data_IF_441260902264
#
_entry.id   IF_441260902264
#
_cell.length_a   1.000
_cell.length_b   1.000
_cell.length_c   1.000
_cell.angle_alpha   90.00
_cell.angle_beta   90.00
_cell.angle_gamma   90.00
#
_symmetry.space_group_name_H-M   'P 1'
#
loop_
_entity.id
_entity.type
_entity.pdbx_description
1 polymer ?
#
# COMPACT_ATOMS: atom_id res chain seq x y z
N UNK A 1 -10.21 13.38 6.72
CA UNK A 1 -9.02 12.81 6.97
C UNK A 1 -9.21 11.29 6.38
N UNK A 2 -8.44 10.67 6.13
CA UNK A 2 -8.34 9.19 5.68
C UNK A 2 -8.36 8.31 7.08
N UNK A 3 -8.93 6.96 6.96
CA UNK A 3 -8.24 6.02 7.90
C UNK A 3 -7.07 5.26 7.51
N UNK A 4 -6.85 5.61 6.47
CA UNK A 4 -5.26 4.87 6.15
C UNK A 4 -4.43 5.59 5.98
N UNK A 5 -3.06 4.84 5.82
CA UNK A 5 -1.63 6.13 5.83
C UNK A 5 -1.95 6.84 4.13
N UNK A 6 -2.22 7.73 3.96
CA UNK A 6 -2.08 8.61 2.61
C UNK A 6 -1.37 8.92 1.83
N UNK A 7 -1.45 9.12 0.31
CA UNK A 7 -0.50 9.78 -0.31
C UNK A 7 -0.60 11.12 -0.85
N UNK A 8 -1.83 11.70 0.05
CA UNK A 8 -2.72 13.01 -0.54
C UNK A 8 -1.71 14.21 0.60
N UNK A 9 -1.20 13.74 1.41
CA UNK A 9 -0.52 14.58 2.58
C UNK A 9 -0.32 13.65 3.90
N UNK A 10 -0.05 14.06 4.81
CA UNK A 10 0.65 13.49 6.26
C UNK A 10 -0.24 12.56 6.73
N UNK A 11 0.10 11.77 7.11
CA UNK A 11 -0.21 11.14 8.36
C UNK A 11 0.11 10.87 9.95
N UNK A 12 -0.32 10.98 10.72
CA UNK A 12 -0.35 11.07 12.15
C UNK A 12 0.12 9.45 12.47
N UNK A 13 0.93 8.72 13.19
CA UNK A 13 1.30 7.66 13.36
C UNK A 13 1.96 7.22 14.54
N UNK A 14 0.83 7.13 15.11
CA UNK A 14 1.21 5.85 16.50
C UNK A 14 1.62 4.73 16.35
N UNK A 15 2.63 4.42 16.78
CA UNK A 15 3.78 2.94 17.20
C UNK A 15 3.58 2.70 17.71
N UNK A 16 3.47 1.17 18.23
CA UNK A 16 3.69 0.65 20.00
C UNK A 16 4.62 -0.89 19.41
N UNK A 17 5.95 -0.29 20.04
CA UNK A 17 6.76 -1.59 19.65
C UNK A 17 7.67 -1.59 20.80
N UNK A 18 7.67 -3.08 21.40
CA UNK A 18 8.62 -3.76 22.70
C UNK A 18 7.83 -2.99 23.65
N UNK A 19 6.35 -2.44 23.56
CA UNK A 19 6.11 -1.94 24.85
C UNK A 19 5.61 -0.26 24.80
N UNK A 20 6.47 -0.02 24.19
CA UNK A 20 6.84 1.67 23.81
C UNK A 20 6.17 2.23 23.31
N UNK A 21 5.02 3.29 23.11
CA UNK A 21 4.73 3.88 21.81
C UNK A 21 5.74 5.27 21.84
N UNK A 22 5.63 5.40 20.43
CA UNK A 22 6.09 6.44 19.69
C UNK A 22 5.49 7.29 18.63
N UNK A 23 5.28 8.80 18.86
CA UNK A 23 4.37 9.00 17.82
C UNK A 23 5.37 9.77 17.08
N UNK A 24 4.95 10.26 14.94
CA UNK A 24 6.05 10.87 14.07
C UNK A 24 5.03 10.98 13.16
N UNK A 25 5.30 11.86 12.60
CA UNK A 25 3.92 11.86 11.17
C UNK A 25 4.93 11.52 10.20
N UNK A 26 3.98 10.91 9.06
CA UNK A 26 4.89 10.43 7.97
C UNK A 26 4.44 11.39 6.45
N UNK A 27 4.85 11.13 5.47
CA UNK A 27 4.75 11.87 4.26
C UNK A 27 4.96 10.93 3.25
N UNK A 28 4.60 10.97 1.78
CA UNK A 28 4.77 10.41 0.44
C UNK A 28 6.29 10.62 0.33
N UNK A 29 6.50 11.86 0.54
CA UNK A 29 8.04 12.17 0.29
C UNK A 29 9.36 11.59 1.12
N UNK A 30 8.73 11.41 1.98
CA UNK A 30 9.95 10.59 3.21
C UNK A 30 10.13 9.58 2.93
N UNK A 31 9.39 8.59 2.37
CA UNK A 31 10.13 7.39 1.66
C UNK A 31 10.05 7.19 -0.24
N UNK A 32 10.72 8.51 -0.37
CA UNK A 32 10.53 8.79 -1.74
C UNK A 32 9.46 8.69 -3.10
N UNK A 33 7.81 9.06 -2.67
CA UNK A 33 6.71 8.55 -3.27
C UNK A 33 6.46 9.99 -3.59
N UNK A 34 5.80 10.02 -4.71
CA UNK A 34 5.08 11.36 -4.77
C UNK A 34 3.64 11.58 -4.13
N UNK A 35 3.57 12.85 -4.25
CA UNK A 35 2.36 13.40 -3.06
C UNK A 35 1.21 13.63 -4.19
N UNK A 36 0.10 12.56 -4.13
CA UNK A 36 -1.06 12.82 -5.37
C UNK A 36 -2.33 13.71 -4.80
N UNK A 37 -3.18 13.61 -5.64
CA UNK A 37 -4.57 14.39 -5.25
C UNK A 37 -5.48 13.68 -4.59
N UNK A 38 -6.66 13.80 -4.22
CA UNK A 38 -7.71 12.84 -3.87
C UNK A 38 -8.46 12.90 -5.17
N UNK A 39 -8.36 13.43 -6.30
CA UNK A 39 -8.75 12.98 -7.72
C UNK A 39 -8.17 11.96 -8.04
N UNK A 40 -6.88 11.88 -7.86
CA UNK A 40 -6.32 10.87 -8.52
C UNK A 40 -6.37 9.48 -7.69
N UNK A 41 -6.86 9.69 -6.90
CA UNK A 41 -7.41 8.35 -5.54
C UNK A 41 -8.91 8.04 -5.89
N UNK A 42 -9.78 8.47 -6.54
CA UNK A 42 -10.61 8.77 -6.25
C UNK A 42 -11.20 7.05 -7.39
N UNK A 43 -12.11 6.50 -6.47
CA UNK A 43 -12.51 5.12 -6.85
C UNK A 43 -14.22 5.40 -7.68
N UNK A 44 -14.31 4.42 -8.70
CA UNK A 44 -15.47 4.39 -9.05
C UNK A 44 -16.43 3.12 -8.59
N UNK A 45 -16.87 2.34 -9.60
CA UNK A 45 -18.11 1.66 -9.31
C UNK A 45 -17.59 0.05 -9.13
N UNK A 46 -18.03 -0.85 -8.61
CA UNK A 46 -17.09 -2.13 -8.46
C UNK A 46 -16.41 -2.46 -9.34
N UNK A 47 -17.01 -2.59 -10.82
CA UNK A 47 -15.90 -2.90 -11.87
C UNK A 47 -14.78 -2.28 -12.26
N UNK A 48 -14.86 -0.99 -12.11
CA UNK A 48 -14.10 0.17 -12.08
C UNK A 48 -13.04 -0.04 -11.38
N UNK A 49 -13.07 -0.26 -9.84
CA UNK A 49 -11.98 -0.71 -8.82
C UNK A 49 -11.54 -1.67 -8.88
N UNK A 50 -12.37 -2.98 -9.36
CA UNK A 50 -11.52 -3.95 -9.46
C UNK A 50 -10.83 -4.13 -10.71
N UNK A 51 -10.74 -3.52 -12.36
CA UNK A 51 -10.17 -3.29 -12.85
C UNK A 51 -8.57 -2.37 -12.57
N UNK A 52 -8.81 -1.61 -11.58
CA UNK A 52 -7.75 -0.37 -11.16
C UNK A 52 -6.98 -1.35 -10.50
N UNK A 53 -7.40 -2.13 -9.60
CA UNK A 53 -6.56 -3.27 -8.36
C UNK A 53 -6.17 -4.32 -9.05
N UNK A 54 -6.39 -5.00 -9.99
CA UNK A 54 -5.62 -5.59 -11.01
C UNK A 54 -4.32 -4.97 -11.94
N UNK A 55 -5.01 -4.07 -12.12
CA UNK A 55 -4.01 -3.00 -13.00
C UNK A 55 -2.85 -2.64 -12.35
N UNK A 56 -3.26 -2.24 -11.23
CA UNK A 56 -1.84 -2.08 -10.64
C UNK A 56 -1.05 -3.07 -9.67
N UNK A 57 -1.68 -4.08 -9.18
CA UNK A 57 -1.49 -5.84 -8.75
C UNK A 57 -0.43 -6.62 -9.96
N UNK A 58 -0.70 -5.83 -11.78
CA UNK A 58 -0.07 -6.30 -12.67
C UNK A 58 0.97 -5.34 -13.14
N UNK A 59 1.40 -4.31 -12.09
CA UNK A 59 2.69 -3.42 -12.31
C UNK A 59 2.16 -1.77 -12.62
N UNK A 60 0.74 -1.25 -12.67
CA UNK A 60 0.68 -0.35 -12.88
C UNK A 60 0.79 0.64 -12.03
N UNK A 61 1.77 1.53 -12.59
CA UNK A 61 2.27 2.92 -11.76
C UNK A 61 1.29 3.54 -11.77
N UNK A 62 1.32 4.65 -10.81
CA UNK A 62 0.59 5.84 -9.97
C UNK A 62 -0.32 5.74 -8.50
N UNK A 63 -1.40 6.55 -8.59
CA UNK A 63 -1.37 7.18 -7.33
C UNK A 63 -1.93 5.74 -6.17
N UNK A 64 -2.65 4.89 -7.13
CA UNK A 64 -3.46 3.69 -6.40
C UNK A 64 -1.76 2.88 -6.04
N UNK A 65 -1.06 2.52 -6.90
CA UNK A 65 -0.02 1.87 -6.15
C UNK A 65 0.72 2.46 -5.25
N UNK A 66 1.12 3.74 -5.44
CA UNK A 66 1.86 4.44 -4.27
C UNK A 66 1.01 4.28 -3.13
N UNK A 67 0.19 4.53 -2.87
CA UNK A 67 -1.04 4.55 -1.79
C UNK A 67 -1.01 2.95 -1.23
N UNK A 68 -1.34 2.09 -2.03
CA UNK A 68 -0.65 0.80 -1.53
C UNK A 68 0.41 0.17 -1.25
N UNK A 69 1.37 0.79 -1.77
CA UNK A 69 2.82 0.45 -1.25
C UNK A 69 2.93 1.05 0.11
N UNK A 70 2.72 2.35 0.49
CA UNK A 70 2.95 3.01 2.01
C UNK A 70 2.04 2.05 3.06
N UNK A 71 0.43 1.86 2.70
CA UNK A 71 0.02 1.36 3.36
C UNK A 71 0.23 -0.99 3.74
N UNK A 72 0.87 -1.47 2.42
CA UNK A 72 1.16 -2.65 2.59
C UNK A 72 3.42 -2.40 3.33
N UNK A 73 3.74 -1.44 3.00
CA UNK A 73 4.86 -1.18 3.47
C UNK A 73 5.11 -1.42 4.80
N UNK A 74 3.84 -0.57 5.15
CA UNK A 74 3.79 -0.22 7.09
C UNK A 74 3.26 -1.67 7.62
N UNK A 75 2.17 -2.37 6.89
CA UNK A 75 1.56 -3.60 7.26
C UNK A 75 2.94 -5.25 7.27
N UNK A 76 3.90 -4.74 6.25
CA UNK A 76 4.89 -5.80 6.42
C UNK A 76 6.11 -5.12 7.79
N UNK A 77 5.76 -4.65 8.04
CA UNK A 77 7.24 -3.59 9.37
C UNK A 77 6.15 -4.23 10.44
N UNK A 78 4.82 -3.80 10.70
CA UNK A 78 4.38 -4.41 11.91
C UNK A 78 4.28 -6.49 11.77
N UNK A 79 3.90 -6.34 10.70
CA UNK A 79 4.01 -8.07 10.51
C UNK A 79 5.84 -8.33 10.44
N UNK A 80 6.86 -7.58 10.92
CA UNK A 80 8.12 -8.01 11.44
C UNK A 80 8.81 -8.87 9.69
N UNK A 81 8.37 -8.25 8.57
CA UNK A 81 9.12 -8.92 8.11
C UNK A 81 9.73 -7.40 6.90
N UNK A 82 10.07 -6.78 7.65
CA UNK A 82 10.49 -5.68 7.45
C UNK A 82 11.32 -4.58 8.36
N UNK A 83 12.20 -3.58 8.52
CA UNK A 83 12.82 -2.99 9.89
C UNK A 83 12.66 -1.89 9.74
N UNK A 84 11.89 -1.43 8.15
CA UNK A 84 11.55 0.22 8.22
C UNK A 84 10.20 0.19 7.46
N UNK A 85 9.83 1.61 7.31
CA UNK A 85 8.84 1.25 6.41
C UNK A 85 9.41 1.10 4.92
N UNK A 86 10.83 1.90 4.51
CA UNK A 86 11.42 1.82 3.40
C UNK A 86 11.97 0.69 2.72
N UNK A 87 12.18 -0.43 3.36
CA UNK A 87 12.15 -1.47 3.09
C UNK A 87 11.01 -2.37 2.88
N UNK A 88 10.02 -1.71 4.02
CA UNK A 88 8.41 -2.93 3.35
C UNK A 88 8.05 -2.31 2.37
N UNK A 89 7.91 -0.94 1.97
CA UNK A 89 7.55 -0.59 0.44
C UNK A 89 8.65 -1.11 -0.59
N UNK A 90 9.61 -1.15 -0.35
CA UNK A 90 10.69 -1.95 -1.38
C UNK A 90 10.21 -3.01 -1.58
N UNK A 91 10.10 -4.08 -0.74
CA UNK A 91 9.35 -5.51 -0.44
C UNK A 91 7.94 -5.54 -1.00
N UNK A 92 6.91 -4.80 -0.69
CA UNK A 92 6.05 -4.67 -1.03
C UNK A 92 5.97 -4.41 -3.00
N UNK A 93 6.97 -3.16 -3.46
CA UNK A 93 6.81 -3.00 -4.69
C UNK A 93 7.75 -4.45 -5.82
N UNK A 94 8.68 -5.14 -4.88
CA UNK A 94 9.06 -6.47 -5.48
C UNK A 94 7.92 -7.14 -5.63
N UNK A 95 7.37 -7.49 -4.70
CA UNK A 95 5.80 -8.48 -5.01
C UNK A 95 5.00 -8.22 -6.30
N UNK A 96 4.61 -7.07 -6.37
CA UNK A 96 3.79 -6.29 -7.22
C UNK A 96 4.52 -6.16 -8.59
N UNK A 97 5.80 -5.66 -8.42
CA UNK A 97 6.41 -5.94 -10.07
C UNK A 97 7.27 -7.61 -10.45
N UNK A 98 6.99 -8.19 -9.67
CA UNK A 98 7.65 -9.76 -10.12
C UNK A 98 6.17 -10.62 -10.04
N UNK A 99 4.84 -9.95 -10.26
CA UNK A 99 3.20 -10.62 -10.56
C UNK A 99 3.22 -11.19 -9.49
N UNK A 100 3.54 -11.62 -8.00
CA UNK A 100 4.05 -12.78 -7.23
C UNK A 100 2.17 -11.91 -6.38
N UNK A 101 2.00 -10.65 -6.11
CA UNK A 101 0.70 -9.57 -5.35
C UNK A 101 -0.99 -10.43 -6.72
N UNK A 102 -0.44 -10.24 -7.43
CA UNK A 102 -1.22 -10.55 -8.49
C UNK A 102 -1.67 -12.12 -8.65
N UNK A 103 -0.85 -12.76 -8.53
CA UNK A 103 -1.38 -14.55 -8.57
C UNK A 103 -1.78 -14.82 -7.38
N UNK A 104 -1.63 -14.38 -5.63
CA UNK A 104 -1.99 -14.43 -4.92
C UNK A 104 -3.31 -14.01 -5.35
N UNK A 105 -3.98 -13.08 -5.94
CA UNK A 105 -5.40 -12.77 -6.31
C UNK A 105 -6.00 -13.61 -6.61
N UNK A 106 -5.28 -13.90 -7.83
CA UNK A 106 -5.70 -15.11 -8.99
C UNK A 106 -6.08 -16.49 -8.00
N UNK A 107 -4.98 -16.84 -7.25
CA UNK A 107 -5.58 -18.15 -6.52
C UNK A 107 -6.46 -18.15 -5.34
N UNK A 108 -6.55 -16.64 -5.14
CA UNK A 108 -8.16 -17.25 -3.78
C UNK A 108 -9.14 -16.59 -4.44
N UNK A 109 -9.13 -15.76 -5.88
CA UNK A 109 -10.39 -16.23 -6.54
C UNK A 109 -10.74 -17.91 -7.05
N UNK A 110 -9.62 -18.77 -7.18
CA UNK A 110 -9.59 -19.83 -7.59
C UNK A 110 -10.16 -20.92 -6.49
N UNK A 111 -9.57 -20.15 -5.76
CA UNK A 111 -10.29 -21.33 -4.18
C UNK A 111 -11.70 -20.27 -3.54
N UNK A 112 -11.77 -19.52 -3.77
CA UNK A 112 -13.17 -19.03 -3.17
C UNK A 112 -14.42 -19.40 -3.87
N UNK A 113 -14.60 -19.86 -5.15
CA UNK A 113 -15.38 -20.41 -5.57
C UNK A 113 -15.06 -21.63 -6.69
N UNK A 114 -14.53 -22.31 -6.18
CA UNK A 114 -14.31 -23.87 -6.58
C UNK A 114 -15.44 -24.77 -5.33
#
# INVERSE_FOLDING_TARGET
GYDEITTTGETQVAELAGGDIRTFTLTPEAVGLKRHTKEELRGGDAAYNARQLRDMLGGAAGAYRDTVLMNAGAGLVVAGKATTLADGIAAAAQAIDSGRALAVLDKLVEISNG
#
